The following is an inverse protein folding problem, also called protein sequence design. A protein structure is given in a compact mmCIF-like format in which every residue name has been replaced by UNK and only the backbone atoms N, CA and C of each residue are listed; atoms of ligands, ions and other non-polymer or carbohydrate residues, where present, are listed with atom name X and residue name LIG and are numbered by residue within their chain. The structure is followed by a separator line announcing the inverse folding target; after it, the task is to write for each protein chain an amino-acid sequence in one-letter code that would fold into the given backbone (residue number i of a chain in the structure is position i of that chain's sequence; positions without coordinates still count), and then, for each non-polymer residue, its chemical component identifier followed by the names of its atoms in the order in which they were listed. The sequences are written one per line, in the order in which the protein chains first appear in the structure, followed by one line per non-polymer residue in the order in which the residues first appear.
data_IF_632025075178
#
_entry.id   IF_632025075178
#
_cell.length_a   1.000
_cell.length_b   1.000
_cell.length_c   1.000
_cell.angle_alpha   90.00
_cell.angle_beta   90.00
_cell.angle_gamma   90.00
#
_symmetry.space_group_name_H-M   'P 1'
#
loop_
_entity.id
_entity.type
_entity.pdbx_description
1 polymer ?
#
# COMPACT_ATOMS: atom_id res chain seq x y z
N UNK A 1 12.16 16.44 16.44
CA UNK A 1 13.27 15.92 17.83
C UNK A 1 13.38 14.48 17.43
N UNK A 2 14.33 13.53 17.50
CA UNK A 2 14.41 12.54 16.68
C UNK A 2 15.08 11.57 18.37
N UNK A 3 13.63 11.57 19.22
CA UNK A 3 14.06 10.60 19.98
C UNK A 3 14.42 9.24 19.94
N UNK A 4 15.49 8.39 20.52
CA UNK A 4 15.77 7.00 20.39
C UNK A 4 15.20 5.70 20.27
N UNK A 5 14.96 5.53 19.56
CA UNK A 5 13.95 4.47 19.02
C UNK A 5 13.89 3.00 19.68
N UNK A 6 13.59 2.77 21.28
CA UNK A 6 14.11 1.44 21.67
C UNK A 6 14.13 0.17 20.67
N UNK A 7 14.56 -0.67 21.11
CA UNK A 7 15.14 -2.02 20.42
C UNK A 7 14.04 -2.38 20.16
N UNK A 8 12.87 -2.82 21.24
CA UNK A 8 11.80 -3.12 21.06
C UNK A 8 10.94 -3.07 19.73
N UNK A 9 11.01 -1.73 19.81
CA UNK A 9 10.46 -1.16 18.42
C UNK A 9 10.59 -1.61 16.85
N UNK A 10 11.99 -1.64 16.87
CA UNK A 10 12.74 -2.54 15.71
C UNK A 10 11.94 -3.98 15.42
N UNK A 11 11.52 -4.39 16.31
CA UNK A 11 11.56 -6.23 16.37
C UNK A 11 10.05 -5.66 16.40
N UNK A 12 9.15 -5.00 16.65
CA UNK A 12 7.93 -5.26 15.77
C UNK A 12 7.42 -4.53 14.72
N UNK A 13 8.72 -3.64 14.36
CA UNK A 13 8.64 -3.30 12.85
C UNK A 13 8.71 -4.15 11.81
N UNK A 14 10.05 -5.21 12.30
CA UNK A 14 10.44 -5.92 11.81
C UNK A 14 9.01 -7.32 11.56
N UNK A 15 8.62 -7.61 12.49
CA UNK A 15 7.67 -8.79 12.98
C UNK A 15 6.81 -8.03 11.69
N UNK A 16 6.04 -6.63 11.44
CA UNK A 16 5.18 -6.27 11.18
C UNK A 16 5.27 -6.19 9.42
N UNK A 17 6.46 -6.19 9.32
CA UNK A 17 7.41 -6.23 7.77
C UNK A 17 7.18 -7.31 7.17
N UNK A 18 7.56 -8.50 7.77
CA UNK A 18 7.59 -9.75 7.75
C UNK A 18 6.13 -10.24 6.85
N UNK A 19 5.36 -10.24 8.45
CA UNK A 19 3.64 -10.54 7.97
C UNK A 19 2.97 -9.85 7.03
N UNK A 20 3.07 -8.50 6.91
CA UNK A 20 3.17 -7.41 5.56
C UNK A 20 3.24 -8.05 4.54
N UNK A 21 4.75 -8.64 4.10
CA UNK A 21 5.47 -8.85 3.26
C UNK A 21 4.73 -10.41 2.51
N UNK A 22 4.81 -10.83 3.76
CA UNK A 22 4.08 -12.60 3.32
C UNK A 22 2.65 -12.04 2.34
N UNK A 23 1.96 -11.48 3.37
CA UNK A 23 0.55 -11.38 2.97
C UNK A 23 0.38 -10.93 1.77
N UNK A 24 1.49 -9.52 1.66
CA UNK A 24 1.50 -8.87 -0.09
C UNK A 24 1.62 -9.86 -0.99
N UNK A 25 3.07 -10.62 -0.94
CA UNK A 25 3.06 -12.12 -1.58
C UNK A 25 2.21 -13.10 -2.36
N UNK A 26 1.07 -13.41 -1.29
CA UNK A 26 -0.16 -14.21 -1.42
C UNK A 26 -1.14 -13.60 -1.61
N UNK A 27 -1.69 -12.31 -1.88
CA UNK A 27 -2.76 -11.45 -2.27
C UNK A 27 -2.23 -10.89 -3.25
N UNK A 28 -1.23 -9.94 -3.81
CA UNK A 28 -0.63 -10.20 -4.80
C UNK A 28 -1.70 -8.56 -4.92
N UNK A 29 -2.04 -8.06 -3.86
CA UNK A 29 -2.88 -6.71 -3.64
C UNK A 29 -2.27 -5.54 -3.71
N UNK A 30 -0.53 -5.68 -3.47
CA UNK A 30 0.03 -4.47 -3.44
C UNK A 30 0.31 -3.82 -1.57
N UNK A 31 0.09 -4.65 -0.78
CA UNK A 31 0.11 -4.65 0.06
C UNK A 31 -0.27 -3.95 1.76
N UNK A 32 -0.37 -2.30 0.38
CA UNK A 32 -1.45 -1.09 1.30
C UNK A 32 -2.63 -1.20 2.07
N UNK A 33 -3.17 -2.25 1.97
CA UNK A 33 -4.71 -2.46 2.31
C UNK A 33 -4.27 -2.90 3.83
N UNK A 34 -3.09 -3.98 4.10
CA UNK A 34 -2.55 -4.15 5.59
C UNK A 34 -1.59 -3.16 6.05
N UNK A 35 -0.56 -3.13 5.11
CA UNK A 35 0.38 -1.86 6.03
C UNK A 35 -0.31 -0.77 6.76
N UNK A 36 -0.98 -0.01 5.69
CA UNK A 36 -1.47 1.34 6.08
C UNK A 36 -2.16 1.24 7.50
N UNK A 37 -3.54 -0.02 7.64
CA UNK A 37 -3.78 -0.44 9.17
C UNK A 37 -2.77 -0.81 10.06
N UNK A 38 -2.07 -1.75 10.02
CA UNK A 38 -1.08 -1.76 11.12
C UNK A 38 -0.45 -0.61 11.28
N UNK A 39 0.33 0.31 10.33
CA UNK A 39 0.62 1.40 10.77
C UNK A 39 0.05 2.30 11.53
N UNK A 40 -1.34 2.57 11.62
CA UNK A 40 -2.03 3.24 11.71
C UNK A 40 -2.46 2.78 12.91
N UNK A 41 -3.02 1.77 13.58
CA UNK A 41 -3.20 0.98 14.55
C UNK A 41 -2.14 0.65 15.52
N UNK A 42 -1.00 -0.14 15.17
CA UNK A 42 -0.40 -0.42 16.01
C UNK A 42 0.69 0.66 16.31
N UNK A 43 1.39 1.42 15.34
CA UNK A 43 2.38 2.50 15.86
C UNK A 43 1.71 3.74 16.03
N UNK A 44 0.08 3.99 15.86
CA UNK A 44 -0.16 5.15 16.09
C UNK A 44 0.38 6.40 15.17
N UNK A 45 1.27 6.32 14.31
CA UNK A 45 1.31 7.44 13.10
C UNK A 45 0.29 8.08 12.66
N UNK A 46 0.97 9.09 12.47
CA UNK A 46 -0.28 9.66 11.51
C UNK A 46 -0.37 9.82 10.15
N UNK A 47 -1.72 9.09 9.72
CA UNK A 47 -2.62 8.52 8.87
C UNK A 47 -1.87 8.56 7.07
N UNK A 48 -1.54 10.58 7.15
CA UNK A 48 -0.82 10.79 6.02
C UNK A 48 1.27 10.30 6.01
N UNK A 49 1.60 9.76 7.06
CA UNK A 49 2.80 9.49 6.88
C UNK A 49 2.78 7.73 7.17
N UNK A 50 2.16 7.01 7.41
CA UNK A 50 1.60 5.87 7.24
C UNK A 50 1.00 5.45 5.82
N UNK A 51 0.51 6.11 4.94
CA UNK A 51 0.16 6.40 3.34
C UNK A 51 1.50 6.03 2.64
N UNK A 52 2.10 7.43 3.19
CA UNK A 52 3.30 7.46 2.45
C UNK A 52 4.42 6.49 2.28
N UNK A 53 4.63 5.88 3.26
CA UNK A 53 5.59 5.11 3.90
C UNK A 53 4.96 3.43 3.30
N UNK A 54 3.61 3.23 3.18
CA UNK A 54 3.43 2.04 2.85
C UNK A 54 3.71 2.43 0.89
N UNK A 55 3.01 3.38 0.51
CA UNK A 55 3.79 3.48 -1.13
C UNK A 55 4.89 3.29 -1.06
N UNK A 56 5.39 3.97 -0.73
CA UNK A 56 7.23 3.39 -0.26
C UNK A 56 8.04 2.33 -0.19
N UNK A 57 7.71 1.60 0.54
CA UNK A 57 7.54 0.05 1.04
C UNK A 57 7.07 -0.81 -0.77
N UNK A 58 5.34 -0.56 -1.25
CA UNK A 58 5.33 -0.83 -2.72
C UNK A 58 5.86 -0.86 -3.56
N UNK A 59 6.81 0.12 -3.53
CA UNK A 59 7.54 0.88 -5.09
C UNK A 59 8.65 -0.34 -5.51
N UNK A 60 9.76 -1.00 -4.52
CA UNK A 60 10.68 -1.97 -4.69
C UNK A 60 10.09 -3.02 -4.95
N UNK A 61 8.87 -3.37 -4.59
CA UNK A 61 8.01 -4.81 -4.79
C UNK A 61 7.31 -4.82 -5.80
N UNK A 62 6.61 -3.72 -6.21
CA UNK A 62 6.18 -3.57 -7.76
C UNK A 62 7.06 -3.38 -8.95
N UNK A 63 8.14 -3.07 -8.40
CA UNK A 63 9.58 -3.31 -9.76
C UNK A 63 10.37 -4.27 -9.56
N UNK A 64 10.11 -5.24 -8.49
CA UNK A 64 10.38 -6.66 -9.37
C UNK A 64 9.46 -7.24 -9.28
N UNK A 65 8.07 -7.70 -9.15
CA UNK A 65 6.79 -8.08 -9.73
C UNK A 65 7.06 -7.70 -11.52
N UNK A 66 7.13 -6.50 -11.61
CA UNK A 66 6.88 -5.87 -13.30
C UNK A 66 8.53 -6.60 -14.37
N UNK A 67 9.29 -6.90 -13.17
CA UNK A 67 10.33 -7.59 -14.15
C UNK A 67 10.10 -9.01 -14.23
N UNK A 68 10.10 -10.03 -13.32
CA UNK A 68 9.17 -10.91 -13.23
C UNK A 68 8.21 -11.19 -14.32
N UNK A 69 7.14 -10.47 -14.21
CA UNK A 69 5.88 -10.29 -15.27
C UNK A 69 6.31 -10.55 -16.62
N UNK A 70 7.24 -9.52 -16.95
CA UNK A 70 7.99 -9.44 -18.16
C UNK A 70 8.98 -10.06 -18.78
N UNK A 71 9.88 -10.88 -17.58
CA UNK A 71 10.38 -12.12 -17.77
C UNK A 71 9.72 -13.19 -18.01
N UNK A 72 8.47 -13.47 -17.93
CA UNK A 72 7.35 -15.01 -18.11
C UNK A 72 6.80 -14.55 -19.38
N UNK A 73 6.96 -13.37 -20.33
CA UNK A 73 6.20 -13.08 -21.13
C UNK A 73 4.63 -13.36 -21.41
N UNK A 74 4.39 -13.00 -20.03
CA UNK A 74 2.73 -13.42 -19.70
C UNK A 74 1.84 -12.06 -20.45
N UNK A 75 2.32 -10.77 -20.63
CA UNK A 75 2.01 -9.89 -20.82
C UNK A 75 1.35 -9.18 -22.31
N UNK A 76 -0.08 -8.79 -22.06
CA UNK A 76 -0.86 -8.43 -23.12
C UNK A 76 -0.09 -6.76 -23.03
N UNK A 77 0.35 -6.23 -24.50
CA UNK A 77 1.15 -5.20 -23.78
C UNK A 77 0.01 -3.77 -24.30
N UNK A 78 -1.08 -4.51 -24.73
CA UNK A 78 -2.49 -3.58 -25.10
C UNK A 78 -2.71 -3.20 -24.24
N UNK A 79 -3.35 -4.26 -23.12
CA UNK A 79 -4.12 -4.37 -21.92
C UNK A 79 -2.89 -3.49 -20.51
N UNK A 80 -1.68 -3.28 -20.60
CA UNK A 80 -0.36 -3.11 -19.53
C UNK A 80 -0.04 -1.91 -20.26
N UNK A 81 -0.49 -1.56 -21.17
CA UNK A 81 -0.20 0.38 -21.42
C UNK A 81 -1.57 0.75 -21.17
N UNK A 82 -2.65 0.68 -21.65
CA UNK A 82 -4.15 1.56 -21.04
C UNK A 82 -4.19 1.39 -19.85
N UNK A 83 -3.57 0.43 -18.69
CA UNK A 83 -3.50 -0.24 -17.25
C UNK A 83 -2.57 0.96 -17.14
N UNK A 84 -1.41 0.78 -17.67
CA UNK A 84 -0.10 1.78 -16.65
C UNK A 84 -0.57 2.96 -16.87
N UNK A 85 -1.06 4.08 -18.08
CA UNK A 85 -1.53 5.02 -18.01
C UNK A 85 -2.85 5.42 -17.48
N UNK A 86 -3.50 4.50 -17.22
CA UNK A 86 -4.37 5.10 -16.21
C UNK A 86 -4.65 4.99 -14.84
N UNK A 87 -3.42 3.89 -13.88
CA UNK A 87 -2.63 3.67 -13.07
C UNK A 87 -2.17 5.23 -12.94
N UNK A 88 -1.12 6.09 -13.85
CA UNK A 88 -0.32 6.97 -13.81
C UNK A 88 -1.06 8.11 -13.39
N UNK A 89 -2.38 8.61 -14.33
CA UNK A 89 -3.20 9.46 -14.12
C UNK A 89 -3.95 9.63 -12.65
N UNK A 90 -4.67 8.11 -12.74
CA UNK A 90 -5.14 8.00 -11.31
C UNK A 90 -4.11 8.30 -10.04
N UNK A 91 -3.03 7.89 -10.05
CA UNK A 91 -2.05 7.66 -8.67
C UNK A 91 -1.51 9.02 -8.27
N UNK A 92 -1.67 9.51 -9.64
CA UNK A 92 -1.12 10.97 -9.50
C UNK A 92 -2.06 12.48 -8.70
N UNK A 93 -3.50 12.36 -9.31
CA UNK A 93 -4.50 12.81 -8.79
C UNK A 93 -4.90 12.23 -7.24
N UNK A 94 -4.66 10.88 -7.52
CA UNK A 94 -4.79 10.27 -5.62
C UNK A 94 -4.24 10.77 -4.46
N UNK A 95 -2.94 11.33 -5.46
CA UNK A 95 -1.30 11.63 -4.88
C UNK A 95 -2.00 13.38 -3.97
N UNK A 96 -2.64 13.98 -4.91
CA UNK A 96 -2.57 15.13 -4.76
C UNK A 96 -3.70 15.77 -4.07
N UNK A 97 -4.98 14.78 -4.27
CA UNK A 97 -6.66 14.69 -3.28
C UNK A 97 -5.47 14.07 -2.24
N UNK A 98 -5.29 13.08 -1.69
CA UNK A 98 -4.56 13.22 -0.31
C UNK A 98 -3.93 14.06 0.56
N UNK A 99 -3.08 14.77 -0.15
CA UNK A 99 -2.37 15.94 0.90
C UNK A 99 -3.38 17.07 1.08
N UNK A 100 -4.91 17.33 0.72
CA UNK A 100 -5.74 18.14 0.69
C UNK A 100 -6.39 17.56 1.87
N UNK A 101 -6.85 16.47 2.05
CA UNK A 101 -7.73 15.88 2.62
C UNK A 101 -7.17 15.70 4.58
N UNK A 102 -7.97 16.00 5.39
CA UNK A 102 -7.93 15.72 6.34
C UNK A 102 -8.21 14.42 6.86
N UNK A 103 -7.26 13.55 8.18
CA UNK A 103 -6.91 12.39 8.26
C UNK A 103 -7.97 11.84 9.06
N UNK A 104 -9.17 12.45 9.64
CA UNK A 104 -10.26 11.57 9.84
C UNK A 104 -11.09 11.26 8.49
N UNK A 105 -11.36 11.87 7.61
CA UNK A 105 -11.88 12.13 5.92
C UNK A 105 -11.27 10.85 5.75
N UNK A 106 -10.08 10.80 5.29
CA UNK A 106 -9.23 10.22 4.66
C UNK A 106 -9.45 8.50 5.45
N UNK A 107 -9.17 8.45 6.85
CA UNK A 107 -9.49 7.18 7.62
C UNK A 107 -11.53 6.48 6.47
N UNK A 108 -11.98 7.45 6.49
CA UNK A 108 -13.17 7.37 6.57
C UNK A 108 -13.47 6.30 5.47
N UNK A 109 -12.63 7.28 3.99
CA UNK A 109 -12.73 6.61 2.85
C UNK A 109 -12.03 5.05 2.45
N UNK A 110 -10.78 5.26 3.14
CA UNK A 110 -10.12 3.82 3.14
C UNK A 110 -10.78 2.87 3.89
N UNK A 111 -11.53 2.97 4.88
CA UNK A 111 -12.64 2.27 5.71
C UNK A 111 -13.22 1.64 4.53
N UNK A 112 -14.55 2.64 4.10
CA UNK A 112 -15.35 2.17 3.28
C UNK A 112 -14.91 1.46 1.94
N UNK A 113 -13.75 1.85 1.49
CA UNK A 113 -12.89 1.01 0.18
C UNK A 113 -12.63 -0.29 0.14
N UNK A 114 -12.24 -0.55 1.77
CA UNK A 114 -12.05 -2.17 2.69
C UNK A 114 -12.86 -3.04 2.65
N UNK A 115 -14.20 -2.25 2.81
CA UNK A 115 -15.43 -2.63 3.54
C UNK A 115 -16.03 -2.78 1.78
N UNK A 116 -16.18 -2.55 1.07
CA UNK A 116 -16.45 -2.57 -0.36
C UNK A 116 -15.57 -3.81 -0.93
N UNK A 117 -14.33 -3.66 -1.08
CA UNK A 117 -13.78 -4.25 -1.32
C UNK A 117 -13.92 -5.99 -0.72
N UNK A 118 -13.75 -6.26 0.42
CA UNK A 118 -14.28 -7.18 1.50
C UNK A 118 -15.49 -7.50 0.44
N UNK A 119 -16.40 -7.05 0.84
CA UNK A 119 -17.72 -7.45 -0.11
C UNK A 119 -17.83 -8.01 -1.61
N UNK A 120 -16.92 -7.57 -2.32
CA UNK A 120 -16.61 -8.05 -3.84
C UNK A 120 -16.04 -8.87 -3.51
N UNK A 121 -14.99 -9.44 -2.76
CA UNK A 121 -14.26 -10.91 -2.58
C UNK A 121 -15.16 -11.98 -2.35
N UNK A 122 -16.44 -11.75 -1.54
CA UNK A 122 -17.23 -12.40 -1.05
C UNK A 122 -17.91 -13.01 -2.39
N UNK A 123 -18.51 -11.89 -2.56
CA UNK A 123 -19.50 -12.27 -3.74
C UNK A 123 -18.89 -12.93 -5.12
#
# INVERSE_FOLDING_TARGET
MKGKIPISQYLKFAVIGLVTGIANGLFGSGGGTIVVPAMVLLLKEEEHVAHATAISIILPLTLVSAFIYVSNSYIDWNLTVKTMLGGIVGGYLGAKLLNVCPSHVLRKIFAVFIIAAAVRMII
#
